data_IF_437678522344
#
_entry.id   IF_437678522344
#
_cell.length_a   1.000
_cell.length_b   1.000
_cell.length_c   1.000
_cell.angle_alpha   90.00
_cell.angle_beta   90.00
_cell.angle_gamma   90.00
#
_symmetry.space_group_name_H-M   'P 1'
#
loop_
_entity.id
_entity.type
_entity.pdbx_description
1 polymer ?
#
# COMPACT_ATOMS: atom_id res chain seq x y z
N UNK A 1 -6.99 17.80 -1.10
CA UNK A 1 -6.56 18.28 0.09
C UNK A 1 -7.67 17.83 0.57
N UNK A 2 -9.03 17.52 0.61
CA UNK A 2 -10.37 17.11 0.82
C UNK A 2 -9.76 15.58 1.62
N UNK A 3 -9.05 14.96 0.76
CA UNK A 3 -8.26 13.04 0.91
C UNK A 3 -7.63 13.41 2.45
N UNK A 4 -7.16 14.25 2.44
CA UNK A 4 -6.41 14.32 4.09
C UNK A 4 -7.26 14.53 5.49
N UNK A 5 -8.17 15.46 5.07
CA UNK A 5 -8.85 15.84 5.58
C UNK A 5 -9.78 14.68 6.27
N UNK A 6 -10.07 13.94 5.36
CA UNK A 6 -11.18 13.01 5.53
C UNK A 6 -10.52 11.84 6.44
N UNK A 7 -8.95 11.66 6.08
CA UNK A 7 -8.37 10.58 7.19
C UNK A 7 -8.21 11.13 7.80
N UNK A 8 -7.73 12.58 8.70
CA UNK A 8 -7.81 12.92 10.21
C UNK A 8 -9.49 12.42 10.63
N UNK A 9 -10.50 12.73 10.26
CA UNK A 9 -11.61 12.66 10.55
C UNK A 9 -11.91 10.59 10.89
N UNK A 10 -10.49 10.07 10.31
CA UNK A 10 -10.56 8.95 10.83
C UNK A 10 -11.81 7.42 9.53
N UNK A 11 -12.10 8.44 8.68
CA UNK A 11 -12.80 7.82 7.58
C UNK A 11 -12.46 6.98 6.55
N UNK A 12 -12.83 6.05 6.26
CA UNK A 12 -11.87 5.53 4.73
C UNK A 12 -12.39 6.30 3.60
N UNK A 13 -11.52 6.33 3.09
CA UNK A 13 -11.61 7.18 2.02
C UNK A 13 -11.37 6.38 0.42
N UNK A 14 -11.99 5.99 -0.74
CA UNK A 14 -11.73 6.31 -1.91
C UNK A 14 -10.83 7.59 -3.04
N UNK A 15 -9.75 7.28 -3.66
CA UNK A 15 -9.80 8.52 -4.44
C UNK A 15 -9.19 7.70 -5.91
N UNK A 16 -10.75 8.51 -6.42
CA UNK A 16 -10.21 8.45 -7.78
C UNK A 16 -9.35 9.49 -8.72
N UNK A 17 -8.40 9.19 -9.05
CA UNK A 17 -7.57 10.43 -9.98
C UNK A 17 -6.32 9.68 -10.83
N UNK A 18 -6.42 10.40 -11.62
CA UNK A 18 -5.16 10.13 -13.06
C UNK A 18 -3.76 9.88 -12.65
N UNK A 19 -3.08 9.03 -13.30
CA UNK A 19 -1.58 9.13 -12.79
C UNK A 19 -0.87 10.51 -12.92
N UNK A 20 0.24 10.57 -11.98
CA UNK A 20 0.88 12.18 -12.15
C UNK A 20 0.09 13.06 -11.08
N UNK A 21 -1.18 12.96 -10.73
CA UNK A 21 -2.01 14.04 -9.29
C UNK A 21 -1.10 13.60 -8.32
N UNK A 22 -0.51 12.91 -7.78
CA UNK A 22 0.34 12.65 -6.74
C UNK A 22 -0.49 12.59 -5.91
N UNK A 23 -1.31 11.49 -6.14
CA UNK A 23 -1.91 10.43 -4.56
C UNK A 23 -1.04 9.97 -3.84
N UNK A 24 0.33 9.70 -4.21
CA UNK A 24 1.62 9.25 -3.13
C UNK A 24 1.73 10.51 -2.22
N UNK A 25 1.60 11.74 -2.57
CA UNK A 25 1.51 12.50 -1.38
C UNK A 25 0.29 12.94 -0.25
N UNK A 26 -0.80 12.17 -0.81
CA UNK A 26 -1.76 12.14 -0.01
C UNK A 26 -1.44 11.53 1.35
N UNK A 27 -0.74 10.02 1.45
CA UNK A 27 -0.15 9.40 2.34
C UNK A 27 1.16 10.21 3.01
N UNK A 28 1.84 10.88 2.28
CA UNK A 28 3.27 11.81 3.00
C UNK A 28 3.04 12.53 4.07
N UNK A 29 1.94 13.14 3.19
CA UNK A 29 1.00 14.69 4.63
C UNK A 29 0.47 13.75 5.48
N UNK A 30 -0.16 12.59 5.68
CA UNK A 30 -0.60 12.27 6.76
C UNK A 30 0.31 11.78 7.63
N UNK A 31 1.36 10.96 7.23
CA UNK A 31 2.51 10.98 7.49
C UNK A 31 2.99 11.96 8.98
N UNK A 32 3.10 12.94 8.05
CA UNK A 32 3.73 13.93 8.67
C UNK A 32 2.63 14.44 9.63
N UNK A 33 1.69 14.32 9.89
CA UNK A 33 0.97 14.79 10.84
C UNK A 33 1.25 13.65 12.45
N UNK A 34 1.80 12.99 12.92
CA UNK A 34 2.17 12.04 13.87
C UNK A 34 3.36 12.55 13.97
N UNK A 35 3.74 12.72 15.16
CA UNK A 35 5.40 12.95 15.93
C UNK A 35 6.18 12.22 15.06
N UNK A 36 7.62 12.37 15.01
CA UNK A 36 8.68 11.41 14.93
C UNK A 36 8.46 10.39 16.07
N UNK A 37 8.29 10.64 17.28
CA UNK A 37 8.61 10.13 18.43
C UNK A 37 7.89 8.80 18.40
N UNK A 38 6.74 8.68 17.41
CA UNK A 38 5.46 7.55 17.75
C UNK A 38 5.63 6.54 16.82
N UNK A 39 6.80 6.94 16.13
CA UNK A 39 7.11 6.15 14.80
C UNK A 39 6.20 5.53 13.98
N UNK A 40 5.35 6.63 13.47
CA UNK A 40 4.07 6.07 12.48
C UNK A 40 4.63 5.65 11.66
N UNK A 41 3.70 4.47 10.89
CA UNK A 41 3.59 3.50 9.72
C UNK A 41 2.56 3.40 9.03
N UNK A 42 2.78 3.75 7.81
CA UNK A 42 1.63 3.54 6.25
C UNK A 42 2.25 2.11 5.79
N UNK A 43 0.69 1.41 5.87
CA UNK A 43 1.46 0.24 4.93
C UNK A 43 0.82 0.36 3.96
N UNK A 44 1.57 -0.04 2.84
CA UNK A 44 0.70 -0.13 1.46
C UNK A 44 0.78 -1.03 0.41
N UNK A 45 -0.18 -1.76 0.10
CA UNK A 45 -0.58 -2.58 -0.54
C UNK A 45 -0.19 -2.22 -2.13
N UNK A 46 0.94 -2.60 -2.44
CA UNK A 46 0.98 -2.71 -3.84
C UNK A 46 0.04 -3.92 -4.97
N UNK A 47 -1.15 -3.66 -6.04
CA UNK A 47 -0.92 -4.90 -6.47
C UNK A 47 0.02 -5.24 -8.03
N UNK A 48 0.73 -4.07 -8.01
CA UNK A 48 1.62 -4.31 -9.38
C UNK A 48 3.08 -4.38 -8.60
N UNK A 49 3.53 -5.49 -8.80
CA UNK A 49 5.10 -6.29 -7.73
C UNK A 49 6.50 -5.54 -8.21
N UNK A 50 5.91 -4.56 -9.29
CA UNK A 50 7.27 -4.30 -10.26
C UNK A 50 7.22 -2.77 -9.54
N UNK A 51 6.38 -2.09 -8.69
CA UNK A 51 6.99 -0.65 -8.15
C UNK A 51 7.04 -0.55 -6.86
N UNK A 52 7.21 -1.49 -6.29
CA UNK A 52 7.77 -1.25 -4.69
C UNK A 52 9.44 -1.05 -4.33
N UNK A 53 9.96 -1.16 -5.49
CA UNK A 53 11.42 -0.60 -5.37
C UNK A 53 11.21 0.81 -5.84
N UNK A 54 10.40 1.15 -6.88
CA UNK A 54 10.69 2.44 -7.15
C UNK A 54 9.84 3.20 -5.80
N UNK A 55 9.07 3.03 -5.64
CA UNK A 55 8.12 3.59 -4.29
C UNK A 55 9.37 3.87 -2.87
N UNK A 56 9.81 2.78 -3.21
CA UNK A 56 10.86 3.28 -1.79
C UNK A 56 11.84 3.98 -2.17
N UNK A 57 12.73 4.53 -3.48
CA UNK A 57 13.76 5.16 -4.07
C UNK A 57 12.65 6.67 -4.11
N UNK A 58 11.81 7.10 -3.98
CA UNK A 58 10.53 7.89 -3.47
C UNK A 58 10.56 8.46 -2.72
N UNK A 59 10.54 7.81 -1.63
CA UNK A 59 10.30 8.02 -0.08
C UNK A 59 12.22 8.15 0.30
N UNK A 60 12.66 7.43 -0.18
CA UNK A 60 14.71 7.82 0.47
C UNK A 60 14.58 9.20 0.22
N UNK A 61 13.96 9.69 -1.21
CA UNK A 61 14.15 11.00 -1.51
C UNK A 61 13.63 11.74 -1.04
N UNK A 62 12.57 12.01 -0.66
CA UNK A 62 11.79 12.44 0.61
C UNK A 62 12.74 12.54 2.10
N UNK A 63 13.16 11.91 2.11
CA UNK A 63 14.18 11.73 3.49
C UNK A 63 12.78 10.68 4.75
N UNK A 64 12.11 9.85 4.01
CA UNK A 64 11.61 9.25 4.90
C UNK A 64 11.99 7.33 4.57
N UNK A 65 12.31 7.09 5.67
CA UNK A 65 12.65 5.38 5.69
C UNK A 65 11.30 4.38 4.91
N UNK A 66 11.67 4.07 4.21
CA UNK A 66 10.63 3.31 3.62
C UNK A 66 11.69 1.61 3.38
N UNK A 67 10.47 0.14 3.11
CA UNK A 67 11.21 -0.85 2.65
C UNK A 67 9.83 -1.49 1.83
N UNK A 68 10.45 -2.16 0.65
CA UNK A 68 9.39 -3.22 -0.03
C UNK A 68 10.02 -4.34 0.54
N UNK A 69 8.28 -5.34 1.11
CA UNK A 69 8.36 -6.37 1.93
C UNK A 69 8.12 -7.24 0.48
N UNK A 70 9.12 -8.42 0.55
CA UNK A 70 9.33 -9.47 -1.04
C UNK A 70 9.32 -10.55 0.23
N UNK A 71 8.60 -12.04 -0.67
CA UNK A 71 9.02 -13.02 -0.06
C UNK A 71 10.40 -13.16 -0.04
N UNK A 72 11.50 -12.47 -0.63
CA UNK A 72 12.71 -13.14 -0.58
C UNK A 72 13.76 -12.53 0.35
N UNK A 73 13.41 -10.89 0.89
CA UNK A 73 13.91 -10.39 1.91
C UNK A 73 13.04 -10.47 3.13
N UNK A 74 11.84 -10.56 3.61
CA UNK A 74 11.50 -10.83 4.36
C UNK A 74 12.59 -11.69 5.68
N UNK A 75 13.30 -11.24 6.12
CA UNK A 75 14.24 -12.11 7.09
C UNK A 75 13.55 -11.57 8.63
N UNK A 76 14.36 -12.62 9.63
CA UNK A 76 13.77 -12.10 11.22
C UNK A 76 13.99 -10.80 11.61
N UNK A 77 15.94 -10.34 11.01
CA UNK A 77 15.84 -8.48 10.96
C UNK A 77 14.84 -7.96 10.31
N UNK A 78 14.58 -8.11 9.47
CA UNK A 78 13.37 -7.24 8.74
C UNK A 78 12.12 -7.25 9.23
N UNK A 79 11.72 -8.38 9.80
CA UNK A 79 10.69 -8.30 10.79
C UNK A 79 10.28 -7.92 12.16
N UNK A 80 11.71 -7.94 12.89
CA UNK A 80 11.67 -6.83 14.00
C UNK A 80 11.74 -5.13 13.43
N UNK A 81 12.66 -5.00 12.39
CA UNK A 81 12.87 -3.83 12.18
C UNK A 81 11.62 -3.50 11.53
N UNK A 82 10.59 -3.84 11.28
CA UNK A 82 8.91 -3.73 11.07
C UNK A 82 8.49 -3.36 12.09
N UNK A 83 8.77 -4.48 13.62
CA UNK A 83 7.96 -4.39 14.48
C UNK A 83 8.29 -3.18 15.07
N UNK A 84 9.65 -2.87 15.55
CA UNK A 84 10.14 -1.32 15.95
C UNK A 84 9.55 -0.17 15.08
N UNK A 85 9.54 0.08 13.93
CA UNK A 85 8.65 1.18 13.11
C UNK A 85 10.06 1.88 12.73
N UNK A 86 11.37 1.28 12.32
CA UNK A 86 12.23 1.92 11.70
C UNK A 86 11.90 2.67 10.44
N UNK A 87 10.69 1.64 9.93
CA UNK A 87 10.33 2.42 8.66
C UNK A 87 9.09 3.03 8.72
N UNK A 88 8.86 4.43 8.11
CA UNK A 88 7.98 4.81 8.01
C UNK A 88 6.66 4.14 6.80
N UNK A 89 7.28 4.22 5.34
CA UNK A 89 6.51 3.42 4.67
C UNK A 89 7.20 2.31 5.09
N UNK A 90 6.15 0.93 4.50
CA UNK A 90 5.79 -0.50 4.71
C UNK A 90 5.10 -0.79 3.02
N UNK A 91 5.70 -1.48 1.92
CA UNK A 91 5.47 -1.54 0.80
C UNK A 91 5.04 -3.38 1.00
N UNK A 92 4.12 -3.70 0.73
CA UNK A 92 3.82 -5.08 0.18
C UNK A 92 3.30 -5.26 -1.43
N UNK A 93 3.81 -6.62 -1.56
CA UNK A 93 2.97 -7.20 -2.44
C UNK A 93 1.54 -7.86 -2.09
N UNK A 94 0.81 -8.72 -3.07
CA UNK A 94 -0.85 -9.19 -2.83
C UNK A 94 0.21 -10.80 -2.33
N UNK A 95 1.21 -11.64 -2.88
CA UNK A 95 1.73 -12.43 -2.55
C UNK A 95 2.10 -12.93 -0.90
N UNK A 96 2.76 -11.73 -0.41
CA UNK A 96 3.25 -11.26 0.60
C UNK A 96 2.12 -11.35 1.78
N UNK A 97 1.43 -10.58 1.62
CA UNK A 97 0.22 -10.20 2.30
C UNK A 97 -0.42 -11.66 2.45
N UNK A 98 -0.80 -12.41 1.44
CA UNK A 98 -1.71 -13.79 1.74
C UNK A 98 -0.70 -15.15 2.13
N UNK A 99 0.41 -15.10 1.69
CA UNK A 99 1.40 -16.15 2.22
C UNK A 99 2.37 -16.22 2.67
N UNK A 100 2.60 -14.73 3.14
CA UNK A 100 3.63 -14.60 4.43
C UNK A 100 3.86 -14.89 5.68
N UNK A 101 3.79 -15.90 6.55
CA UNK A 101 3.71 -16.34 8.09
C UNK A 101 4.78 -14.97 8.67
N UNK A 102 5.33 -14.72 8.49
CA UNK A 102 6.17 -13.68 9.17
C UNK A 102 5.76 -12.46 8.67
N UNK A 103 5.45 -12.05 8.32
CA UNK A 103 4.79 -10.65 7.93
C UNK A 103 3.44 -10.67 8.29
N UNK A 104 2.61 -11.92 8.25
CA UNK A 104 1.56 -12.25 9.32
C UNK A 104 1.57 -12.38 11.37
N UNK A 105 3.03 -12.71 11.11
CA UNK A 105 3.28 -12.18 12.34
C UNK A 105 3.18 -10.37 13.02
N UNK A 106 4.48 -10.20 11.98
CA UNK A 106 4.32 -8.70 12.35
C UNK A 106 3.26 -8.15 12.47
N UNK A 107 2.41 -8.04 11.69
CA UNK A 107 1.03 -7.42 11.16
C UNK A 107 0.19 -7.83 12.27
N UNK A 108 0.30 -8.92 13.06
CA UNK A 108 -0.80 -8.89 14.35
C UNK A 108 0.12 -8.69 15.91
N UNK A 109 1.36 -7.84 15.48
CA UNK A 109 2.15 -7.71 16.65
C UNK A 109 1.62 -6.43 17.15
N UNK A 110 1.29 -6.27 18.31
CA UNK A 110 0.72 -5.36 19.30
C UNK A 110 1.72 -4.16 19.40
N UNK A 111 3.20 -4.42 19.18
CA UNK A 111 3.91 -3.28 19.73
C UNK A 111 4.06 -2.91 17.86
N UNK A 112 4.13 -3.15 16.69
CA UNK A 112 3.72 -2.68 15.78
C UNK A 112 2.43 -2.41 15.44
N UNK A 113 0.95 -3.04 15.33
CA UNK A 113 -0.40 -2.11 15.58
C UNK A 113 -0.39 -0.75 16.38
N UNK A 114 0.30 -0.52 17.39
CA UNK A 114 0.33 0.96 18.47
C UNK A 114 1.01 1.97 16.98
N UNK A 115 1.47 1.63 15.89
CA UNK A 115 2.10 2.46 15.13
C UNK A 115 1.34 2.54 13.70
N UNK A 116 0.98 1.77 13.38
CA UNK A 116 0.17 1.65 12.20
C UNK A 116 -0.66 2.68 12.13
N UNK A 117 -0.62 3.50 10.96
CA UNK A 117 -1.79 4.51 11.33
C UNK A 117 -2.53 4.68 9.61
N UNK A 118 -2.28 4.38 8.81
CA UNK A 118 -2.57 4.09 7.90
C UNK A 118 -2.14 3.01 6.90
N UNK A 119 -3.56 2.42 6.59
CA UNK A 119 -3.53 1.27 5.00
C UNK A 119 -3.94 1.50 3.81
N UNK A 120 -3.19 1.69 3.02
CA UNK A 120 -3.39 2.00 1.55
C UNK A 120 -3.38 0.89 0.77
N UNK A 121 -4.58 0.79 0.00
CA UNK A 121 -4.41 -0.31 -1.25
C UNK A 121 -4.17 0.87 -2.46
N UNK A 122 -3.23 0.86 -3.22
CA UNK A 122 -2.40 1.45 -4.64
C UNK A 122 -3.53 0.15 -5.65
N UNK A 123 -3.73 1.19 -6.99
CA UNK A 123 -4.38 0.71 -8.01
C UNK A 123 -5.76 -0.38 -7.42
N UNK A 124 -6.35 -0.18 -6.37
CA UNK A 124 -7.00 -0.70 -5.85
C UNK A 124 -8.38 -1.10 -6.68
N UNK A 125 -8.50 -1.16 -8.16
CA UNK A 125 -8.92 -1.44 -9.37
C UNK A 125 -8.98 -3.10 -9.44
N UNK A 126 -7.36 -3.57 -9.11
CA UNK A 126 -7.07 -4.82 -9.27
C UNK A 126 -7.60 -6.14 -8.41
N UNK A 127 -8.10 -5.35 -7.41
CA UNK A 127 -8.54 -6.25 -6.46
C UNK A 127 -9.87 -7.08 -7.08
N UNK A 128 -10.74 -6.35 -7.72
CA UNK A 128 -11.76 -7.11 -8.58
C UNK A 128 -10.81 -8.56 -9.67
N UNK A 129 -9.59 -8.30 -10.18
CA UNK A 129 -9.58 -9.13 -10.86
C UNK A 129 -8.69 -10.16 -9.92
N UNK A 130 -8.20 -10.20 -8.94
CA UNK A 130 -7.79 -11.08 -7.61
C UNK A 130 -8.77 -12.31 -7.39
N UNK A 131 -10.36 -11.42 -7.31
CA UNK A 131 -11.50 -11.97 -6.94
C UNK A 131 -11.76 -13.13 -7.95
N UNK A 132 -11.76 -12.56 -9.52
CA UNK A 132 -11.95 -13.33 -10.69
C UNK A 132 -10.83 -14.84 -10.95
N UNK A 133 -9.42 -14.19 -10.47
CA UNK A 133 -8.22 -15.42 -10.84
C UNK A 133 -8.77 -16.12 -9.42
N UNK A 134 -8.94 -15.58 -8.62
CA UNK A 134 -9.06 -16.63 -7.63
C UNK A 134 -10.59 -17.76 -7.17
N UNK A 135 -11.90 -17.52 -7.70
CA UNK A 135 -12.64 -17.74 -8.40
C UNK A 135 -12.59 -18.94 -9.75
N UNK A 136 -10.95 -19.10 -9.94
CA UNK A 136 -11.02 -19.66 -11.53
C UNK A 136 -11.83 -18.90 -12.64
N UNK A 137 -12.68 -18.19 -12.35
CA UNK A 137 -13.10 -17.55 -13.31
C UNK A 137 -12.39 -16.94 -14.65
N UNK A 138 -10.92 -16.17 -13.93
CA UNK A 138 -10.27 -15.65 -15.06
C UNK A 138 -9.67 -16.20 -16.23
N UNK A 139 -9.87 -17.61 -15.75
CA UNK A 139 -9.64 -18.71 -17.30
C UNK A 139 -10.56 -18.03 -18.83
N UNK A 140 -11.44 -17.25 -18.39
CA UNK A 140 -12.31 -16.74 -19.86
C UNK A 140 -11.62 -15.26 -20.05
N UNK A 141 -11.32 -14.28 -19.36
CA UNK A 141 -10.53 -13.15 -19.92
C UNK A 141 -9.16 -13.15 -20.13
N UNK A 142 -9.26 -13.82 -21.86
CA UNK A 142 -8.50 -13.59 -22.95
C UNK A 142 -8.08 -12.40 -23.21
N UNK A 143 -8.59 -10.91 -22.87
CA UNK A 143 -8.39 -9.80 -22.77
C UNK A 143 -7.33 -9.29 -22.21
N UNK A 144 -6.48 -9.78 -21.15
CA UNK A 144 -5.52 -9.34 -20.70
C UNK A 144 -4.28 -8.07 -20.66
N UNK A 145 -5.30 -7.55 -21.85
CA UNK A 145 -4.19 -6.47 -22.67
C UNK A 145 -5.44 -5.62 -22.88
N UNK A 146 -6.36 -5.64 -22.91
CA UNK A 146 -7.67 -4.15 -23.24
C UNK A 146 -8.49 -3.64 -21.95
N UNK A 147 -8.13 -4.29 -21.08
CA UNK A 147 -8.51 -3.56 -19.77
C UNK A 147 -8.04 -2.41 -19.15
N UNK A 148 -6.80 -2.41 -19.46
CA UNK A 148 -5.97 -1.11 -19.18
C UNK A 148 -6.75 0.44 -19.78
N UNK A 149 -6.95 0.09 -21.02
CA UNK A 149 -7.55 1.50 -21.57
C UNK A 149 -9.45 1.10 -21.76
N UNK A 150 -10.13 0.82 -21.11
CA UNK A 150 -11.51 0.31 -21.07
C UNK A 150 -12.48 1.58 -19.86
N UNK A 151 -11.55 1.89 -19.22
CA UNK A 151 -12.11 2.53 -18.14
C UNK A 151 -13.14 3.73 -18.58
N UNK A 152 -14.13 3.42 -19.52
CA UNK A 152 -14.67 5.21 -19.51
C UNK A 152 -15.40 4.99 -18.09
N UNK A 153 -14.69 5.46 -16.86
CA UNK A 153 -15.51 5.86 -15.96
C UNK A 153 -16.02 7.75 -16.24
N UNK A 154 -17.28 7.62 -16.54
CA UNK A 154 -17.49 8.95 -16.64
C UNK A 154 -17.93 9.57 -15.57
N UNK A 155 -17.16 10.85 -14.74
CA UNK A 155 -17.42 11.33 -13.76
C UNK A 155 -18.99 11.89 -13.74
N UNK A 156 -19.83 11.65 -13.76
CA UNK A 156 -21.44 12.29 -13.47
C UNK A 156 -20.95 13.68 -12.07
N UNK A 157 -20.96 14.94 -12.75
CA UNK A 157 -20.90 16.25 -12.01
C UNK A 157 -21.53 15.96 -10.28
#
# INVERSE_FOLDING_TARGET
MQTVINLVHRQHTFVLAGTGFGKTRIAEVYWHLFPASKKPVILVLNPLDTLGDNQVAEKKAAKIKAVNLTKMNMTVKIEKEVIQGKYGFVYLSPEVLLNNAMFRRAFFDKQFQSKLVLSVVDEAHMIYIWGLVASGLGKKITSHVKLQDRGVFRPSY
#
